data_IF_693877103611
#
_entry.id   IF_693877103611
#
_cell.length_a   1.000
_cell.length_b   1.000
_cell.length_c   1.000
_cell.angle_alpha   90.00
_cell.angle_beta   90.00
_cell.angle_gamma   90.00
#
_symmetry.space_group_name_H-M   'P 1'
#
loop_
_entity.id
_entity.type
_entity.pdbx_description
1 polymer ?
#
# COMPACT_ATOMS: atom_id res chain seq x y z
N UNK A 1 -2.58 3.61 -21.10
CA UNK A 1 -2.03 2.93 -19.97
C UNK A 1 -1.83 2.06 -20.35
N UNK A 2 -1.06 1.39 -19.76
CA UNK A 2 -0.59 -0.38 -20.16
C UNK A 2 -1.33 -1.57 -19.28
N UNK A 3 -1.89 -2.55 -19.73
CA UNK A 3 -2.78 -3.58 -18.69
C UNK A 3 -1.33 -4.28 -18.40
N UNK A 4 -2.07 -5.22 -17.60
CA UNK A 4 -1.17 -5.52 -16.35
C UNK A 4 -1.58 -7.40 -17.52
N UNK A 5 -0.51 -7.83 -17.39
CA UNK A 5 -0.32 -9.46 -17.34
C UNK A 5 -0.68 -10.68 -16.91
N UNK A 6 -0.91 -10.21 -15.47
CA UNK A 6 -1.23 -11.53 -14.76
C UNK A 6 -2.65 -11.33 -14.37
N UNK A 7 -3.28 -10.20 -14.69
CA UNK A 7 -4.82 -10.03 -14.10
C UNK A 7 -5.49 -9.33 -15.13
N UNK A 8 -4.88 -8.45 -16.74
CA UNK A 8 -5.58 -7.89 -17.49
C UNK A 8 -6.10 -6.42 -16.70
N UNK A 9 -6.29 -6.06 -15.79
CA UNK A 9 -6.21 -4.94 -15.04
C UNK A 9 -5.26 -3.67 -15.92
N UNK A 10 -6.37 -2.76 -16.46
CA UNK A 10 -5.45 -1.76 -16.84
C UNK A 10 -5.06 -0.61 -15.63
N UNK A 11 -3.83 -0.52 -15.80
CA UNK A 11 -2.34 -0.07 -14.60
C UNK A 11 -2.76 1.60 -14.88
N UNK A 12 -3.20 2.59 -13.46
CA UNK A 12 -2.89 3.56 -13.14
C UNK A 12 -1.86 4.13 -13.82
N UNK A 13 -1.63 5.24 -14.23
CA UNK A 13 -0.41 6.37 -14.40
C UNK A 13 0.44 6.26 -13.53
N UNK A 14 0.27 6.20 -12.29
CA UNK A 14 1.31 6.16 -11.01
C UNK A 14 1.24 4.75 -10.22
N UNK A 15 1.33 3.94 -10.83
CA UNK A 15 1.35 2.34 -10.35
C UNK A 15 2.80 2.06 -11.26
N UNK A 16 3.96 1.64 -10.71
CA UNK A 16 4.86 1.07 -11.45
C UNK A 16 5.13 0.05 -12.06
N UNK A 17 4.15 -0.21 -13.21
CA UNK A 17 4.21 -1.03 -14.42
C UNK A 17 5.35 -1.81 -14.51
N UNK A 18 6.03 -1.13 -14.86
CA UNK A 18 7.66 -1.70 -15.51
C UNK A 18 8.42 -2.79 -14.34
N UNK A 19 8.70 -2.19 -12.92
CA UNK A 19 9.26 -3.11 -12.28
C UNK A 19 8.12 -4.02 -11.71
N UNK A 20 6.74 -4.07 -11.93
CA UNK A 20 5.94 -4.76 -11.89
C UNK A 20 5.98 -5.93 -12.08
N UNK A 21 6.03 -5.85 -13.48
CA UNK A 21 5.85 -7.13 -14.64
C UNK A 21 6.95 -7.73 -14.36
N UNK A 22 8.48 -6.52 -14.45
CA UNK A 22 9.90 -7.72 -14.67
C UNK A 22 9.96 -8.73 -13.44
N UNK A 23 9.68 -8.30 -12.10
CA UNK A 23 9.47 -8.93 -10.70
C UNK A 23 8.50 -10.25 -10.98
N UNK A 24 7.35 -10.12 -11.66
CA UNK A 24 6.44 -11.36 -12.16
C UNK A 24 6.65 -11.86 -12.84
N UNK A 25 7.42 -11.44 -14.41
CA UNK A 25 8.01 -12.10 -15.37
C UNK A 25 8.93 -13.15 -14.97
N UNK A 26 9.94 -12.73 -14.25
CA UNK A 26 11.04 -13.38 -13.32
C UNK A 26 10.41 -14.31 -12.80
N UNK A 27 9.51 -13.94 -11.52
CA UNK A 27 8.67 -15.05 -10.56
C UNK A 27 8.31 -16.58 -11.23
N UNK A 28 7.29 -15.96 -12.10
CA UNK A 28 6.63 -16.91 -12.93
C UNK A 28 7.39 -17.91 -13.74
N UNK A 29 9.21 -17.59 -14.57
CA UNK A 29 9.34 -18.53 -15.08
C UNK A 29 10.18 -18.53 -14.70
N UNK A 30 10.10 -18.78 -13.29
CA UNK A 30 11.28 -19.82 -12.46
C UNK A 30 10.40 -20.84 -11.59
N UNK A 31 9.63 -20.48 -10.82
CA UNK A 31 8.62 -20.93 -9.89
C UNK A 31 6.72 -21.23 -10.46
N UNK A 32 6.76 -21.36 -11.76
CA UNK A 32 5.07 -21.36 -11.92
C UNK A 32 4.72 -23.03 -11.68
N UNK A 33 5.61 -23.76 -11.48
CA UNK A 33 5.19 -25.11 -11.01
C UNK A 33 5.10 -25.58 -9.47
N UNK A 34 5.30 -24.63 -8.90
CA UNK A 34 5.69 -24.96 -7.04
C UNK A 34 4.25 -24.93 -7.14
N UNK A 35 3.97 -25.75 -5.88
CA UNK A 35 2.50 -26.47 -5.74
C UNK A 35 2.06 -24.59 -4.87
N UNK A 36 3.18 -23.77 -4.18
CA UNK A 36 2.77 -22.54 -3.08
C UNK A 36 3.11 -21.27 -4.14
N UNK A 37 2.67 -21.75 -5.47
CA UNK A 37 2.63 -20.25 -6.74
C UNK A 37 1.64 -19.93 -6.40
N UNK A 38 0.30 -20.27 -6.22
CA UNK A 38 -0.94 -19.27 -6.18
C UNK A 38 -0.81 -18.51 -4.97
N UNK A 39 0.21 -18.77 -3.69
CA UNK A 39 0.54 -17.57 -2.38
C UNK A 39 0.86 -16.23 -3.40
N UNK A 40 2.28 -16.74 -4.24
CA UNK A 40 2.42 -15.69 -5.31
C UNK A 40 1.55 -14.91 -6.04
N UNK A 41 0.89 -15.49 -6.52
CA UNK A 41 0.22 -15.17 -7.83
C UNK A 41 -1.48 -13.99 -6.86
N UNK A 42 -1.68 -14.29 -6.00
CA UNK A 42 -2.96 -14.20 -5.49
C UNK A 42 -2.02 -13.09 -4.45
N UNK A 43 -1.06 -12.73 -4.21
CA UNK A 43 -0.25 -11.44 -3.29
C UNK A 43 0.13 -10.19 -4.57
N UNK A 44 0.16 -10.75 -5.44
CA UNK A 44 0.75 -9.91 -6.58
C UNK A 44 -0.26 -9.22 -7.40
N UNK A 45 -1.42 -9.89 -7.40
CA UNK A 45 -2.55 -9.63 -7.63
C UNK A 45 -3.43 -8.85 -6.86
N UNK A 46 -3.77 -9.03 -5.60
CA UNK A 46 -3.55 -8.11 -4.34
C UNK A 46 -2.68 -6.56 -4.35
N UNK A 47 -1.69 -6.69 -4.40
CA UNK A 47 -0.69 -5.76 -4.80
C UNK A 47 -1.09 -4.69 -6.03
N UNK A 48 -1.60 -4.95 -6.69
CA UNK A 48 -2.61 -4.14 -8.14
C UNK A 48 -3.47 -3.59 -7.43
N UNK A 49 -4.22 -4.32 -7.08
CA UNK A 49 -5.78 -4.14 -6.90
C UNK A 49 -6.00 -3.16 -5.64
N UNK A 50 -5.55 -3.34 -4.70
CA UNK A 50 -4.90 -2.51 -3.33
C UNK A 50 -4.26 -1.08 -3.67
N UNK A 51 -3.30 -1.46 -4.84
CA UNK A 51 -2.90 -0.07 -5.43
C UNK A 51 -4.28 0.62 -5.83
N UNK A 52 -4.29 -0.17 -6.84
CA UNK A 52 -5.31 0.74 -7.71
C UNK A 52 -6.76 1.59 -6.58
N UNK A 53 -7.37 0.51 -6.14
CA UNK A 53 -8.70 0.86 -5.16
C UNK A 53 -8.49 2.06 -3.98
N UNK A 54 -6.73 2.20 -3.67
CA UNK A 54 -6.23 3.18 -2.97
C UNK A 54 -6.17 4.79 -3.77
N UNK A 55 -5.63 4.33 -5.08
CA UNK A 55 -6.49 5.81 -6.04
C UNK A 55 -7.68 6.19 -6.43
N UNK A 56 -8.65 5.23 -6.73
CA UNK A 56 -10.07 5.04 -6.91
C UNK A 56 -10.68 6.38 -5.58
N UNK A 57 -10.43 5.59 -4.67
CA UNK A 57 -11.05 6.12 -3.35
C UNK A 57 -10.31 7.39 -2.96
N UNK A 58 -9.36 7.25 -3.50
CA UNK A 58 -8.80 8.94 -3.53
C UNK A 58 -9.70 9.71 -4.29
N UNK A 59 -9.92 9.88 -5.62
CA UNK A 59 -10.57 10.56 -6.25
C UNK A 59 -11.68 10.66 -5.78
N UNK A 60 -12.30 9.61 -5.50
CA UNK A 60 -13.93 9.52 -5.16
C UNK A 60 -13.86 10.93 -4.10
N UNK A 61 -13.25 10.89 -2.76
CA UNK A 61 -12.66 12.00 -1.88
C UNK A 61 -12.77 13.17 -2.19
N UNK A 62 -11.99 12.77 -3.45
CA UNK A 62 -11.20 14.74 -4.20
C UNK A 62 -12.88 15.63 -4.92
N UNK A 63 -13.20 14.24 -5.82
CA UNK A 63 -14.59 14.42 -5.96
C UNK A 63 -15.97 15.37 -5.69
N UNK A 64 -15.97 14.37 -4.03
CA UNK A 64 -16.96 15.02 -3.13
C UNK A 64 -16.40 16.02 -2.50
N UNK A 65 -15.10 16.59 -2.00
CA UNK A 65 -14.32 17.68 -1.76
C UNK A 65 -15.09 18.82 -2.76
N UNK A 66 -14.39 18.49 -3.73
CA UNK A 66 -14.90 19.71 -5.24
C UNK A 66 -16.58 19.91 -4.96
N UNK A 67 -17.45 19.13 -4.85
CA UNK A 67 -18.66 18.99 -5.18
C UNK A 67 -19.41 19.62 -3.20
N UNK A 68 -19.17 19.02 -2.40
CA UNK A 68 -19.83 19.48 -1.21
C UNK A 68 -18.59 20.33 -0.05
N UNK A 69 -17.60 20.53 -0.54
CA UNK A 69 -16.78 21.18 0.13
C UNK A 69 -16.37 20.12 1.37
N UNK A 70 -15.40 20.50 2.17
CA UNK A 70 -14.66 20.01 3.59
C UNK A 70 -16.07 19.87 4.94
N UNK A 71 -16.99 20.30 4.79
CA UNK A 71 -17.73 20.67 5.95
C UNK A 71 -19.25 19.88 5.45
N UNK A 72 -19.31 19.36 4.46
CA UNK A 72 -20.84 18.83 4.14
C UNK A 72 -21.82 18.46 5.36
N UNK A 73 -23.16 18.33 5.35
CA UNK A 73 -24.45 17.60 5.52
C UNK A 73 -23.81 16.15 6.17
N UNK A 74 -24.28 15.56 7.32
CA UNK A 74 -24.00 14.36 7.27
C UNK A 74 -23.85 13.30 6.68
N UNK A 75 -24.94 13.11 5.86
CA UNK A 75 -24.38 12.06 4.45
C UNK A 75 -23.61 12.33 3.79
N UNK A 76 -22.74 13.26 3.08
CA UNK A 76 -21.83 13.43 2.01
C UNK A 76 -20.60 13.52 3.17
N UNK A 77 -20.66 13.57 3.88
CA UNK A 77 -19.43 13.52 5.70
C UNK A 77 -19.22 12.23 5.79
N UNK A 78 -20.26 11.46 6.22
CA UNK A 78 -19.87 9.68 5.90
C UNK A 78 -19.52 9.40 4.57
N UNK A 79 -19.88 9.68 3.52
CA UNK A 79 -19.33 9.08 2.04
C UNK A 79 -17.83 10.18 1.96
N UNK A 80 -17.38 10.87 2.71
CA UNK A 80 -16.21 11.58 2.54
C UNK A 80 -15.41 10.82 3.31
N UNK A 81 -16.03 10.21 4.87
CA UNK A 81 -15.14 9.66 5.72
C UNK A 81 -14.89 7.59 5.46
N UNK A 82 -15.70 7.24 4.09
CA UNK A 82 -15.55 6.33 3.65
C UNK A 82 -14.65 5.96 2.68
N UNK A 83 -14.90 7.50 1.73
CA UNK A 83 -13.41 7.39 0.83
C UNK A 83 -12.20 7.52 1.24
N UNK A 84 -11.73 8.09 2.47
CA UNK A 84 -10.43 8.27 3.19
C UNK A 84 -10.30 7.00 3.42
N UNK A 85 -11.50 6.33 4.88
CA UNK A 85 -11.15 5.21 4.64
C UNK A 85 -10.55 3.76 3.73
N UNK A 86 -11.18 4.07 2.59
CA UNK A 86 -10.84 3.15 1.49
C UNK A 86 -9.47 3.54 1.20
N UNK A 87 -9.36 4.50 0.45
CA UNK A 87 -7.88 5.04 0.40
C UNK A 87 -6.50 5.09 1.60
N UNK A 88 -6.64 4.86 2.44
CA UNK A 88 -5.71 4.79 3.27
C UNK A 88 -5.86 3.37 3.99
N UNK A 89 -7.27 2.37 3.93
CA UNK A 89 -7.02 1.05 3.93
C UNK A 89 -6.34 0.72 2.68
N UNK A 90 -6.59 0.71 1.46
CA UNK A 90 -6.16 -0.33 0.62
C UNK A 90 -4.94 0.37 0.06
N UNK A 91 -4.59 1.44 0.60
CA UNK A 91 -2.69 2.09 0.40
C UNK A 91 -2.02 0.97 1.25
N UNK A 92 -2.23 1.10 2.70
CA UNK A 92 -1.70 0.09 3.66
C UNK A 92 -1.52 -1.32 3.06
N UNK A 93 -2.81 -1.96 2.90
CA UNK A 93 -2.84 -3.14 2.25
C UNK A 93 -2.04 -3.75 0.95
N UNK A 94 -1.82 -2.74 0.35
CA UNK A 94 -0.87 -2.84 -0.94
C UNK A 94 0.52 -3.03 -0.45
N UNK A 95 0.90 -2.40 0.65
CA UNK A 95 2.51 -3.01 1.48
C UNK A 95 2.31 -4.48 1.73
N UNK A 96 0.92 -4.53 2.07
CA UNK A 96 0.84 -6.00 3.17
C UNK A 96 1.02 -6.84 2.54
N UNK A 97 0.24 -6.56 1.14
CA UNK A 97 0.44 -7.40 -0.37
C UNK A 97 1.36 -8.20 -0.91
N UNK A 98 2.45 -6.90 -0.70
CA UNK A 98 3.64 -7.05 -1.40
C UNK A 98 4.49 -7.62 -0.59
N UNK A 99 4.53 -7.29 0.39
CA UNK A 99 5.48 -8.33 1.56
C UNK A 99 5.26 -9.65 1.81
N UNK A 100 4.05 -9.79 1.76
CA UNK A 100 3.56 -11.02 1.25
C UNK A 100 3.72 -12.39 -0.11
N UNK A 101 3.79 -11.27 -0.92
CA UNK A 101 4.78 -11.76 -2.49
C UNK A 101 5.69 -12.10 -2.04
N UNK A 102 6.90 -11.01 -1.40
CA UNK A 102 8.48 -11.22 -1.03
C UNK A 102 8.64 -12.80 -0.20
N UNK A 103 7.02 -12.98 0.78
CA UNK A 103 7.33 -13.84 1.69
C UNK A 103 7.33 -15.42 1.00
N UNK A 104 6.14 -15.36 -0.01
CA UNK A 104 5.90 -16.27 -1.02
C UNK A 104 7.55 -16.69 -1.81
N UNK A 105 7.50 -15.87 -2.14
CA UNK A 105 9.33 -15.88 -2.88
C UNK A 105 10.28 -16.10 -2.16
N UNK A 106 10.06 -15.48 -1.06
CA UNK A 106 10.94 -16.49 -0.01
C UNK A 106 10.91 -18.05 0.32
N UNK A 107 9.72 -18.44 0.49
CA UNK A 107 9.25 -19.95 0.55
C UNK A 107 9.70 -20.72 -0.88
N UNK A 108 9.87 -19.98 -1.69
CA UNK A 108 10.01 -20.88 -3.27
C UNK A 108 11.50 -21.42 -2.76
N UNK A 109 12.35 -19.94 -2.48
CA UNK A 109 13.83 -20.25 -2.19
C UNK A 109 14.91 -20.98 -0.92
N UNK A 110 14.16 -21.10 0.08
CA UNK A 110 14.07 -21.80 1.62
C UNK A 110 13.03 -22.06 2.16
N UNK A 111 12.09 -23.07 1.70
CA UNK A 111 10.77 -23.34 2.32
C UNK A 111 10.81 -23.60 3.97
N UNK A 112 12.14 -23.74 4.40
CA UNK A 112 12.21 -23.77 5.51
C UNK A 112 12.28 -22.25 6.77
N UNK A 113 12.65 -21.36 6.16
CA UNK A 113 12.95 -19.99 6.82
C UNK A 113 11.25 -19.24 6.27
N UNK A 114 10.78 -20.08 5.27
CA UNK A 114 9.81 -19.35 4.93
C UNK A 114 8.21 -20.04 4.55
N UNK A 115 8.41 -20.69 5.85
CA UNK A 115 6.81 -21.78 5.93
C UNK A 115 5.57 -20.66 5.43
N UNK A 116 4.64 -21.65 4.25
CA UNK A 116 3.72 -21.26 3.88
C UNK A 116 2.80 -22.03 3.49
N UNK A 117 2.88 -23.29 3.74
CA UNK A 117 2.07 -24.11 3.27
C UNK A 117 0.52 -24.51 4.62
N UNK A 118 0.75 -24.16 5.27
CA UNK A 118 -0.96 -23.97 5.93
C UNK A 118 -1.28 -22.82 6.06
N UNK A 119 -2.85 -22.65 6.38
CA UNK A 119 -3.35 -21.61 6.58
C UNK A 119 -2.95 -20.64 8.05
N UNK A 120 -2.37 -21.24 9.40
CA UNK A 120 -1.71 -20.54 10.39
C UNK A 120 -0.08 -20.32 10.03
N UNK A 121 0.23 -20.47 8.91
CA UNK A 121 1.38 -20.27 8.83
C UNK A 121 0.97 -18.55 7.90
N UNK A 122 0.34 -18.59 6.52
CA UNK A 122 -0.42 -17.79 5.75
C UNK A 122 -0.87 -16.66 6.52
N UNK A 123 -1.98 -16.72 7.94
CA UNK A 123 -1.95 -15.98 8.54
C UNK A 123 -0.85 -15.18 9.68
N UNK A 124 0.20 -15.50 9.41
CA UNK A 124 1.46 -15.19 10.79
C UNK A 124 2.23 -13.98 9.43
N UNK A 125 2.30 -14.62 8.18
CA UNK A 125 2.94 -13.30 7.66
C UNK A 125 2.67 -11.53 7.64
N UNK A 126 3.74 -11.09 7.59
CA UNK A 126 3.26 -9.31 7.99
C UNK A 126 4.96 -9.05 7.48
N UNK A 127 4.81 -7.62 7.25
CA UNK A 127 5.69 -6.85 7.26
C UNK A 127 7.42 -7.40 8.05
N UNK A 128 6.81 -6.87 9.15
CA UNK A 128 8.05 -7.17 10.07
C UNK A 128 8.09 -8.93 9.86
N UNK A 129 7.63 -9.95 9.76
CA UNK A 129 7.97 -10.80 10.31
C UNK A 129 8.88 -11.44 8.95
N UNK A 130 8.41 -10.77 7.83
CA UNK A 130 9.01 -11.12 6.17
C UNK A 130 10.33 -10.35 6.21
N UNK A 131 10.50 -9.01 6.77
CA UNK A 131 11.61 -8.70 6.77
C UNK A 131 13.11 -10.01 7.77
N UNK A 132 11.71 -10.47 8.97
CA UNK A 132 13.02 -11.16 9.93
C UNK A 132 13.74 -12.47 9.31
N UNK A 133 12.55 -13.21 8.55
CA UNK A 133 13.16 -13.89 7.38
C UNK A 133 13.74 -13.85 6.88
N UNK A 134 14.02 -13.18 5.96
CA UNK A 134 14.80 -12.28 5.10
C UNK A 134 16.12 -12.66 5.68
N UNK A 135 16.24 -11.76 7.13
CA UNK A 135 17.40 -11.61 7.70
C UNK A 135 18.50 -12.74 8.14
N UNK A 136 17.48 -13.58 8.62
CA UNK A 136 17.74 -14.95 8.89
C UNK A 136 18.16 -15.35 7.72
N UNK A 137 17.76 -15.74 6.59
CA UNK A 137 18.19 -16.69 5.47
C UNK A 137 19.03 -15.97 4.35
N UNK A 138 18.85 -14.50 3.94
CA UNK A 138 19.86 -13.72 3.40
C UNK A 138 20.51 -12.43 4.13
N UNK A 139 21.45 -13.09 4.88
CA UNK A 139 22.50 -12.40 5.54
C UNK A 139 23.01 -11.49 4.85
N UNK A 140 22.95 -9.83 4.90
CA UNK A 140 23.64 -9.09 4.28
C UNK A 140 23.25 -8.86 3.11
N UNK A 141 22.15 -9.27 1.91
CA UNK A 141 21.48 -8.82 1.25
C UNK A 141 20.77 -7.31 0.59
N UNK A 142 21.30 -6.71 0.26
CA UNK A 142 21.09 -5.36 0.05
C UNK A 142 20.00 -5.00 0.15
N UNK A 143 18.34 -6.19 -0.06
CA UNK A 143 17.31 -6.27 -0.26
C UNK A 143 16.58 -5.74 1.83
N UNK A 144 17.79 -5.62 2.72
CA UNK A 144 17.42 -5.76 4.12
C UNK A 144 17.50 -4.51 4.04
N UNK A 145 18.29 -3.61 3.40
CA UNK A 145 18.36 -1.99 3.43
C UNK A 145 17.12 -1.29 3.17
N UNK A 146 16.71 -1.86 1.42
CA UNK A 146 15.60 -1.46 1.67
C UNK A 146 14.40 -1.36 3.16
N UNK A 147 14.28 -2.38 3.32
CA UNK A 147 13.48 -3.07 4.60
C UNK A 147 13.99 -1.65 5.64
N UNK A 148 14.72 -1.89 5.82
CA UNK A 148 14.90 -0.67 7.23
C UNK A 148 14.51 0.75 6.73
N UNK A 149 15.60 0.98 5.24
CA UNK A 149 14.76 2.32 4.80
C UNK A 149 13.07 2.48 4.66
N UNK A 150 12.63 1.41 3.99
CA UNK A 150 10.81 1.89 4.00
C UNK A 150 10.80 1.34 5.55
N UNK A 151 10.81 1.18 6.33
CA UNK A 151 10.38 0.65 7.97
C UNK A 151 11.00 2.42 8.97
N UNK A 152 11.86 2.91 8.36
CA UNK A 152 12.28 4.12 8.78
C UNK A 152 11.75 5.52 8.35
N UNK A 153 11.02 5.64 6.62
CA UNK A 153 10.39 6.36 6.41
C UNK A 153 9.27 7.14 7.11
N UNK A 154 9.18 8.15 7.18
CA UNK A 154 8.15 8.83 7.93
C UNK A 154 6.66 8.85 7.00
N UNK A 155 6.51 8.39 6.33
CA UNK A 155 5.59 8.39 5.13
C UNK A 155 4.87 6.51 4.71
N UNK A 156 5.65 6.08 5.39
CA UNK A 156 5.02 4.54 5.27
C UNK A 156 4.25 4.31 7.16
N UNK A 157 5.36 4.89 7.94
CA UNK A 157 4.88 4.94 9.29
C UNK A 157 3.68 6.19 9.56
N UNK A 158 3.65 6.87 8.49
CA UNK A 158 1.81 7.67 8.47
C UNK A 158 1.10 6.77 7.86
N UNK A 159 0.82 5.67 6.61
CA UNK A 159 0.58 4.97 6.51
C UNK A 159 -0.02 4.25 7.23
N UNK A 160 0.77 3.83 7.95
CA UNK A 160 0.65 2.48 8.90
C UNK A 160 -0.57 2.84 10.31
N UNK A 161 0.09 4.34 10.69
CA UNK A 161 -1.01 5.32 11.62
C UNK A 161 -1.87 5.30 11.56
N UNK A 162 -2.58 5.77 9.87
CA UNK A 162 -3.69 6.11 9.59
C UNK A 162 -4.54 5.10 9.44
N UNK A 163 -3.74 4.11 8.86
CA UNK A 163 -5.27 2.45 8.82
C UNK A 163 -5.38 2.20 9.56
N UNK A 164 -4.53 2.09 11.29
CA UNK A 164 -4.47 1.70 12.36
C UNK A 164 -5.54 2.22 13.10
N UNK A 165 -5.39 3.52 12.98
CA UNK A 165 -6.81 4.71 13.43
C UNK A 165 -8.21 4.41 13.23
N UNK A 166 -8.13 4.27 11.63
CA UNK A 166 -9.25 4.41 10.86
C UNK A 166 -9.83 2.78 11.06
N UNK A 167 -9.38 1.88 10.97
CA UNK A 167 -9.65 0.17 10.94
C UNK A 167 -9.91 -0.22 12.37
N UNK A 168 -9.15 0.19 13.41
CA UNK A 168 -9.77 -0.28 14.84
C UNK A 168 -10.22 0.77 16.07
N UNK A 169 -9.76 1.90 16.08
CA UNK A 169 -9.88 3.08 17.16
C UNK A 169 -10.63 4.03 16.59
N UNK A 170 -10.78 4.66 15.73
CA UNK A 170 -12.18 5.86 15.44
C UNK A 170 -12.07 6.23 14.01
N UNK A 171 -13.44 7.00 13.99
CA UNK A 171 -13.62 7.58 12.32
C UNK A 171 -13.17 8.99 13.52
N UNK A 172 -12.36 9.62 13.14
CA UNK A 172 -11.42 10.71 13.81
C UNK A 172 -12.37 12.08 14.06
N UNK A 173 -13.35 11.98 13.07
CA UNK A 173 -14.24 13.46 12.71
C UNK A 173 -13.39 14.73 12.75
N UNK A 174 -14.30 16.30 12.19
CA UNK A 174 -12.99 16.67 11.64
C UNK A 174 -13.33 18.10 12.64
N UNK A 175 -12.67 19.38 12.82
CA UNK A 175 -12.22 20.61 13.39
C UNK A 175 -12.57 21.08 12.21
N UNK A 176 -13.72 22.24 12.58
CA UNK A 176 -13.98 23.11 11.79
C UNK A 176 -14.27 24.84 12.20
N UNK A 177 -13.43 25.82 11.82
CA UNK A 177 -12.85 27.07 12.60
C UNK A 177 -14.17 27.68 11.86
N UNK A 178 -14.58 28.82 13.27
CA UNK A 178 -15.71 29.72 12.54
C UNK A 178 -14.87 31.43 12.63
N UNK A 179 -14.85 31.28 11.33
CA UNK A 179 -14.06 33.34 11.00
C UNK A 179 -14.80 34.04 11.66
N UNK A 180 -14.73 35.28 12.18
CA UNK A 180 -15.44 36.67 12.36
C UNK A 180 -15.42 37.07 11.00
N UNK A 181 -14.78 37.43 10.01
CA UNK A 181 -14.81 37.80 8.74
C UNK A 181 -15.09 36.37 7.37
N UNK A 182 -15.03 37.00 6.16
CA UNK A 182 -15.91 36.32 4.80
C UNK A 182 -13.62 36.22 5.13
N UNK A 183 -13.52 34.47 4.65
CA UNK A 183 -11.98 34.09 4.85
C UNK A 183 -11.41 33.84 5.76
N UNK A 184 -12.09 34.28 7.18
CA UNK A 184 -10.84 34.14 7.90
C UNK A 184 -10.88 33.22 8.51
N UNK A 185 -11.79 32.06 7.81
CA UNK A 185 -12.06 31.03 8.67
C UNK A 185 -10.56 30.31 8.48
N UNK A 186 -9.60 29.07 9.12
CA UNK A 186 -8.70 28.16 8.73
C UNK A 186 -9.33 27.23 7.78
N UNK A 187 -8.49 26.33 7.38
CA UNK A 187 -9.36 24.92 6.29
C UNK A 187 -9.89 24.40 7.66
N UNK A 188 -10.91 23.36 7.07
CA UNK A 188 -11.26 22.08 7.99
C UNK A 188 -10.53 21.41 8.24
N UNK A 189 -9.70 20.67 9.47
CA UNK A 189 -8.45 19.64 9.55
C UNK A 189 -9.50 18.48 9.89
N UNK A 190 -8.85 17.50 9.42
CA UNK A 190 -9.30 16.26 9.77
C UNK A 190 -8.73 15.95 11.50
N UNK A 191 -9.29 15.62 12.37
CA UNK A 191 -8.56 15.57 13.80
C UNK A 191 -7.53 14.42 14.04
N UNK A 192 -7.36 13.49 12.68
CA UNK A 192 -6.20 12.70 12.36
C UNK A 192 -4.55 13.41 11.68
N UNK A 193 -4.14 13.55 12.82
CA UNK A 193 -2.84 14.38 12.30
C UNK A 193 -3.09 15.44 11.94
N UNK A 194 -4.03 16.24 12.33
CA UNK A 194 -3.99 18.26 11.85
C UNK A 194 -4.01 17.99 10.67
N UNK A 195 -4.11 16.86 9.68
CA UNK A 195 -4.43 17.29 7.78
C UNK A 195 -5.37 18.16 7.64
N UNK A 196 -4.96 19.38 6.75
CA UNK A 196 -5.74 20.26 5.73
C UNK A 196 -6.84 18.93 4.81
N UNK A 197 -8.14 19.05 4.95
CA UNK A 197 -8.51 18.21 4.28
C UNK A 197 -9.08 18.86 3.19
N UNK A 198 -8.28 19.19 2.31
CA UNK A 198 -7.99 19.53 1.13
C UNK A 198 -8.10 18.56 -0.42
N UNK A 199 -7.78 19.09 -1.43
CA UNK A 199 -6.94 18.50 -2.84
C UNK A 199 -5.73 17.95 -2.77
N UNK A 200 -4.71 18.38 -1.92
CA UNK A 200 -3.75 18.45 -2.18
C UNK A 200 -3.10 17.10 -1.32
N UNK A 201 -4.50 17.00 -0.39
CA UNK A 201 -4.14 15.75 0.41
C UNK A 201 -3.83 14.17 0.02
N UNK A 202 -4.80 13.86 -1.10
CA UNK A 202 -4.97 12.74 -1.87
C UNK A 202 -3.69 12.96 -2.33
N UNK A 203 -3.39 14.21 -3.18
CA UNK A 203 -2.42 13.89 -4.33
C UNK A 203 -0.82 13.81 -3.96
N UNK A 204 -0.83 14.60 -2.55
CA UNK A 204 0.55 14.33 -1.90
C UNK A 204 0.62 12.68 -1.44
N UNK A 205 -0.38 12.03 -0.98
CA UNK A 205 0.06 10.71 -0.20
C UNK A 205 0.08 9.67 -1.42
N UNK A 206 -0.90 10.07 -2.64
CA UNK A 206 -1.32 9.03 -3.36
C UNK A 206 0.52 9.02 -4.17
N UNK A 207 1.35 10.18 -4.30
CA UNK A 207 2.61 10.22 -4.62
C UNK A 207 3.83 9.50 -3.76
N UNK A 208 3.49 9.68 -2.49
CA UNK A 208 4.10 8.93 -1.38
C UNK A 208 4.13 7.03 -1.68
N UNK A 209 2.77 6.68 -1.72
CA UNK A 209 2.29 5.59 -2.43
C UNK A 209 3.17 5.09 -3.18
N UNK A 210 2.96 5.48 -4.03
CA UNK A 210 3.76 5.46 -5.65
C UNK A 210 5.15 4.93 -5.50
N UNK A 211 5.65 6.12 -5.20
CA UNK A 211 7.24 6.28 -4.34
C UNK A 211 7.77 4.86 -3.94
N UNK A 212 7.61 4.95 -2.23
CA UNK A 212 7.28 3.97 -1.77
C UNK A 212 7.07 2.29 -2.27
N UNK A 213 6.10 1.80 -3.11
CA UNK A 213 5.58 0.69 -3.95
C UNK A 213 7.08 0.90 -5.04
N UNK A 214 7.30 1.78 -5.73
CA UNK A 214 8.46 1.70 -6.77
C UNK A 214 9.90 1.17 -6.56
N UNK A 215 9.89 1.95 -4.92
CA UNK A 215 11.70 1.36 -4.57
C UNK A 215 11.56 0.26 -3.75
N UNK A 216 10.80 -0.47 -3.18
CA UNK A 216 10.03 -1.92 -2.68
C UNK A 216 10.46 -3.02 -4.08
N UNK A 217 9.82 -2.20 -4.89
CA UNK A 217 9.29 -3.47 -6.58
C UNK A 217 11.20 -3.17 -7.21
N UNK A 218 11.48 -2.47 -7.01
CA UNK A 218 13.32 -2.36 -7.39
C UNK A 218 13.96 -3.01 -6.75
N UNK A 219 14.24 -2.73 -4.86
CA UNK A 219 14.50 -3.11 -4.83
C UNK A 219 14.81 -5.07 -4.54
N UNK A 220 13.27 -5.76 -4.81
CA UNK A 220 12.83 -7.02 -4.98
C UNK A 220 13.05 -7.58 -6.27
N UNK A 221 13.22 -6.79 -7.27
CA UNK A 221 13.44 -6.81 -8.91
C UNK A 221 15.34 -7.35 -8.65
N UNK A 222 16.29 -6.28 -7.95
CA UNK A 222 17.20 -6.45 -7.66
C UNK A 222 17.67 -8.03 -7.23
N UNK A 223 16.71 -8.28 -5.87
CA UNK A 223 17.04 -9.19 -5.24
C UNK A 223 16.74 -10.35 -5.68
N UNK A 224 15.92 -10.66 -7.11
CA UNK A 224 15.72 -11.61 -7.75
C UNK A 224 16.98 -11.38 -8.81
N UNK A 225 17.62 -10.67 -9.51
CA UNK A 225 18.74 -11.11 -10.42
C UNK A 225 20.00 -11.36 -9.70
N UNK A 226 20.04 -11.32 -8.25
CA UNK A 226 21.43 -11.59 -7.88
C UNK A 226 21.39 -13.30 -7.15
N UNK A 227 19.85 -14.01 -7.37
CA UNK A 227 19.11 -15.05 -7.09
C UNK A 227 18.76 -16.41 -8.43
N UNK A 228 18.79 -15.40 -9.41
CA UNK A 228 18.20 -16.92 -10.54
C UNK A 228 18.44 -16.11 -11.66
#
# INVERSE_FOLDING_TARGET
MQTLSNNGLTAHQDFPVAPYEAVHAKVRSYWSQVDSYDQYTGAWNALAYRFHGAIDAGAIFQKSLNQFGPHPGPHQRYQQEEALFNFFSNGFAAFEAMFYGLFAVGSFIDPQAFPLTTPQEQQRVSPVRTADAFSGAFVNDPILDAFTKLFADPSYQRWRAMRNVLTHRAAPGRRVFVGIGKDDAPAVEWKLNDQPLDNALVTAYQRELAVLILDMLLAFQRFLNTRI
#
